data_IF_682347430975
#
_entry.id   IF_682347430975
#
_cell.length_a   1.000
_cell.length_b   1.000
_cell.length_c   1.000
_cell.angle_alpha   90.00
_cell.angle_beta   90.00
_cell.angle_gamma   90.00
#
_symmetry.space_group_name_H-M   'P 1'
#
loop_
_entity.id
_entity.type
_entity.pdbx_description
1 polymer ?
#
# COMPACT_ATOMS: atom_id res chain seq x y z
N UNK A 1 16.56 -8.83 5.20
CA UNK A 1 15.73 -10.06 5.63
C UNK A 1 14.20 -9.78 6.54
N UNK A 2 15.08 -8.89 7.34
CA UNK A 2 13.90 -8.87 8.60
C UNK A 2 12.64 -7.62 7.84
N UNK A 3 13.49 -6.79 7.39
CA UNK A 3 12.80 -6.02 6.68
C UNK A 3 11.33 -6.35 6.27
N UNK A 4 11.59 -7.13 5.12
CA UNK A 4 10.40 -7.96 4.36
C UNK A 4 9.85 -8.61 5.16
N UNK A 5 10.11 -9.56 6.34
CA UNK A 5 9.36 -10.20 7.35
C UNK A 5 7.99 -9.24 8.09
N UNK A 6 8.77 -7.74 8.35
CA UNK A 6 8.10 -6.89 8.99
C UNK A 6 6.61 -6.37 7.91
N UNK A 7 7.42 -5.98 6.62
CA UNK A 7 6.32 -5.90 5.81
C UNK A 7 5.13 -6.60 5.19
N UNK A 8 5.75 -8.23 5.50
CA UNK A 8 4.50 -9.21 5.47
C UNK A 8 3.88 -9.50 6.47
N UNK A 9 3.80 -9.18 7.64
CA UNK A 9 3.35 -9.31 8.86
C UNK A 9 2.39 -7.94 9.07
N UNK A 10 2.68 -7.11 8.52
CA UNK A 10 1.80 -5.65 8.17
C UNK A 10 0.60 -6.29 7.39
N UNK A 11 1.35 -6.93 5.90
CA UNK A 11 0.50 -6.79 4.99
C UNK A 11 -0.40 -7.63 4.89
N UNK A 12 -0.19 -8.84 6.13
CA UNK A 12 -1.26 -10.15 6.29
C UNK A 12 -2.28 -9.69 7.17
N UNK A 13 -1.95 -8.22 7.75
CA UNK A 13 -3.05 -7.57 9.08
C UNK A 13 -4.76 -7.43 7.34
N UNK A 14 -3.99 -7.31 6.94
CA UNK A 14 -5.40 -6.88 5.76
C UNK A 14 -5.99 -7.93 5.16
N UNK A 15 -7.23 -8.86 5.83
CA UNK A 15 -7.71 -9.74 4.63
C UNK A 15 -9.08 -9.15 3.70
N UNK A 16 -9.52 -9.30 3.00
CA UNK A 16 -11.05 -9.48 2.48
C UNK A 16 -11.40 -10.51 2.57
N UNK A 17 -12.87 -10.39 3.40
CA UNK A 17 -13.71 -11.53 3.65
C UNK A 17 -13.81 -12.03 2.44
N UNK A 18 -13.77 -13.60 2.15
CA UNK A 18 -13.74 -14.39 1.19
C UNK A 18 -15.50 -14.74 0.94
N UNK A 19 -15.85 -14.61 -0.67
CA UNK A 19 -17.33 -14.72 -0.50
C UNK A 19 -17.83 -16.32 -0.87
N UNK A 20 -16.66 -17.17 -0.42
CA UNK A 20 -16.98 -18.43 -0.36
C UNK A 20 -17.41 -19.03 1.19
N UNK A 21 -17.18 -18.19 1.92
CA UNK A 21 -17.42 -18.92 3.04
C UNK A 21 -18.82 -18.08 3.33
N UNK A 22 -19.74 -18.03 2.50
CA UNK A 22 -21.09 -17.71 2.68
C UNK A 22 -21.70 -18.53 2.34
N UNK A 23 -21.57 -19.99 2.62
CA UNK A 23 -22.57 -21.81 2.38
C UNK A 23 -23.17 -21.91 3.98
N UNK A 24 -23.51 -21.25 4.68
CA UNK A 24 -24.73 -21.92 5.63
C UNK A 24 -25.83 -21.32 5.63
N UNK A 25 -26.51 -20.29 5.51
CA UNK A 25 -28.22 -20.67 5.05
C UNK A 25 -28.78 -19.81 4.35
N UNK A 26 -29.10 -20.52 3.12
CA UNK A 26 -29.96 -19.99 2.23
C UNK A 26 -31.81 -19.48 2.94
N UNK A 27 -32.30 -18.28 2.55
CA UNK A 27 -33.51 -17.42 2.82
C UNK A 27 -33.30 -16.64 4.13
N UNK A 28 -32.89 -15.28 3.36
CA UNK A 28 -33.91 -13.93 3.48
C UNK A 28 -33.18 -12.95 3.17
N UNK A 29 -33.89 -12.32 1.81
CA UNK A 29 -34.08 -10.98 1.98
C UNK A 29 -33.22 -9.98 1.12
N UNK A 30 -33.30 -9.48 0.38
CA UNK A 30 -32.42 -8.29 -0.87
C UNK A 30 -31.92 -7.31 0.46
N UNK A 31 -32.46 -6.85 1.59
CA UNK A 31 -31.65 -6.04 2.21
C UNK A 31 -31.15 -6.76 3.58
N UNK A 32 -30.72 -7.86 3.38
CA UNK A 32 -29.00 -8.06 4.03
C UNK A 32 -28.39 -8.01 3.18
N UNK A 33 -28.46 -8.14 1.64
CA UNK A 33 -27.10 -7.74 1.05
C UNK A 33 -26.30 -6.49 1.04
N UNK A 34 -27.44 -5.34 1.11
CA UNK A 34 -26.89 -4.16 1.45
C UNK A 34 -25.98 -3.52 2.55
N UNK A 35 -26.58 -4.50 3.93
CA UNK A 35 -26.18 -4.40 5.17
C UNK A 35 -24.67 -5.35 5.10
N UNK A 36 -24.87 -6.53 4.41
CA UNK A 36 -23.60 -7.20 4.05
C UNK A 36 -22.12 -6.63 3.98
N UNK A 37 -22.88 -6.26 2.65
CA UNK A 37 -21.39 -5.32 1.98
C UNK A 37 -21.16 -4.31 2.62
N UNK A 38 -21.89 -3.37 3.05
CA UNK A 38 -21.83 -2.14 4.66
C UNK A 38 -20.49 -2.85 5.52
N UNK A 39 -21.18 -4.17 5.87
CA UNK A 39 -20.13 -4.64 6.71
C UNK A 39 -19.07 -4.83 6.77
N UNK A 40 -18.68 -5.64 5.55
CA UNK A 40 -17.61 -6.54 4.69
C UNK A 40 -17.04 -5.38 4.54
N UNK A 41 -17.24 -3.86 3.86
CA UNK A 41 -16.34 -2.70 3.66
C UNK A 41 -15.80 -1.83 5.41
N UNK A 42 -16.61 -2.00 6.17
CA UNK A 42 -16.42 -1.55 7.58
C UNK A 42 -15.62 -2.55 7.99
N UNK A 43 -15.21 -3.80 7.76
CA UNK A 43 -14.26 -4.53 8.05
C UNK A 43 -12.73 -4.28 7.62
N UNK A 44 -12.82 -4.37 6.62
CA UNK A 44 -12.05 -4.04 5.39
C UNK A 44 -10.84 -2.98 5.77
N UNK A 45 -11.87 -1.84 6.09
CA UNK A 45 -11.55 0.00 6.65
C UNK A 45 -10.76 -0.57 8.04
N UNK A 46 -11.61 -1.21 8.86
CA UNK A 46 -11.16 -1.33 10.67
C UNK A 46 -9.80 -2.50 10.38
N UNK A 47 -9.56 -3.26 9.44
CA UNK A 47 -8.37 -4.60 9.28
C UNK A 47 -7.30 -2.92 9.27
N UNK A 48 -7.82 -2.47 7.44
CA UNK A 48 -6.59 -1.56 7.63
C UNK A 48 -5.87 -0.67 8.32
N UNK A 49 -6.98 0.33 9.30
CA UNK A 49 -6.42 1.00 10.60
C UNK A 49 -5.75 0.17 11.41
N UNK A 50 -6.09 -1.51 11.63
CA UNK A 50 -5.23 -2.01 12.53
C UNK A 50 -4.08 -1.99 11.80
N UNK A 51 -3.62 -2.11 11.04
CA UNK A 51 -2.17 -2.31 9.92
C UNK A 51 -1.69 -1.19 10.26
N UNK A 52 -2.10 -0.25 10.10
CA UNK A 52 -1.67 1.45 10.13
C UNK A 52 -1.40 1.24 11.35
N UNK A 53 -2.06 1.40 12.74
CA UNK A 53 -1.62 1.19 13.66
C UNK A 53 -0.30 0.38 13.98
N UNK A 54 -1.10 -0.88 14.09
CA UNK A 54 0.36 -1.72 14.07
C UNK A 54 1.79 -1.36 13.57
N UNK A 55 2.21 -1.12 12.09
CA UNK A 55 2.92 -0.03 11.77
C UNK A 55 3.56 0.84 13.21
N UNK A 56 2.56 2.39 13.21
CA UNK A 56 3.14 3.04 13.99
C UNK A 56 3.44 2.28 15.13
N UNK A 57 2.76 1.43 16.39
CA UNK A 57 3.58 0.96 17.09
C UNK A 57 4.64 0.20 17.22
N UNK A 58 5.05 -0.52 15.95
CA UNK A 58 6.39 -0.68 15.54
C UNK A 58 7.30 0.29 15.52
N UNK A 59 6.92 1.28 14.03
CA UNK A 59 8.22 2.04 14.24
C UNK A 59 8.22 3.08 16.04
N UNK A 60 7.15 3.67 16.27
CA UNK A 60 7.44 4.12 18.10
C UNK A 60 8.27 3.63 18.69
N UNK A 61 8.04 1.86 18.82
CA UNK A 61 8.72 1.43 19.52
C UNK A 61 10.63 1.44 19.22
N UNK A 62 10.31 0.86 17.97
CA UNK A 62 12.06 0.83 17.52
C UNK A 62 12.76 2.13 17.08
N UNK A 63 11.95 3.13 17.16
CA UNK A 63 12.64 4.83 17.08
C UNK A 63 12.96 5.13 18.90
N UNK A 64 11.87 4.84 19.64
CA UNK A 64 12.50 4.84 20.91
C UNK A 64 13.30 4.01 21.66
N UNK A 65 13.82 2.49 20.73
CA UNK A 65 15.03 1.81 20.98
C UNK A 65 16.33 2.85 20.78
N UNK A 66 15.67 3.18 19.26
CA UNK A 66 17.30 4.25 19.05
C UNK A 66 17.74 5.10 20.03
N UNK A 67 16.58 5.68 20.75
CA UNK A 67 16.89 6.85 21.72
C UNK A 67 17.69 6.28 22.99
N UNK A 68 17.49 5.21 23.63
CA UNK A 68 18.21 4.38 24.56
C UNK A 68 19.34 3.92 24.60
N UNK A 69 20.20 4.79 25.31
CA UNK A 69 21.89 4.73 25.61
C UNK A 69 21.97 3.51 26.81
N UNK A 70 21.49 2.32 25.83
CA UNK A 70 21.39 0.89 26.69
C UNK A 70 22.88 0.35 25.68
N UNK A 71 23.80 0.21 26.82
CA UNK A 71 25.44 0.59 26.36
C UNK A 71 25.89 -0.82 25.63
N UNK A 72 25.51 -1.41 24.98
CA UNK A 72 25.61 -2.88 24.67
C UNK A 72 25.27 -3.01 23.17
N UNK A 73 23.98 -2.26 22.53
CA UNK A 73 23.64 -2.68 21.11
C UNK A 73 23.49 -0.91 20.54
N UNK A 74 24.10 -0.49 19.46
CA UNK A 74 23.58 0.62 19.03
C UNK A 74 22.59 -0.15 18.22
N UNK A 75 21.38 0.38 18.18
CA UNK A 75 20.08 0.14 17.18
C UNK A 75 20.14 0.73 15.75
N UNK A 76 20.88 2.66 15.60
CA UNK A 76 20.78 3.00 14.95
C UNK A 76 20.97 2.42 13.21
N UNK A 77 22.43 1.60 13.11
CA UNK A 77 22.36 0.74 12.01
C UNK A 77 21.47 0.24 11.61
N UNK A 78 20.70 -0.81 11.70
CA UNK A 78 19.49 -1.24 11.56
C UNK A 78 18.47 -0.71 11.34
N UNK A 79 18.23 0.60 12.43
CA UNK A 79 17.03 1.01 11.59
C UNK A 79 17.43 2.32 10.27
N UNK A 80 18.60 2.30 9.87
CA UNK A 80 18.99 2.77 9.17
C UNK A 80 19.11 2.11 7.99
N UNK A 81 18.94 1.14 7.82
CA UNK A 81 19.21 -0.20 7.29
C UNK A 81 17.60 -0.65 6.56
N UNK A 82 16.96 -0.73 7.62
CA UNK A 82 15.14 -0.89 7.47
C UNK A 82 14.84 0.59 6.79
N UNK A 83 15.39 1.62 6.84
CA UNK A 83 14.79 2.74 6.05
C UNK A 83 14.92 2.59 4.41
N UNK A 84 16.60 1.85 4.19
CA UNK A 84 16.82 1.76 3.06
C UNK A 84 16.19 0.63 2.48
N UNK A 85 15.98 -0.48 2.65
CA UNK A 85 15.25 -0.90 2.85
C UNK A 85 13.53 -1.07 2.19
N UNK A 86 12.98 0.15 3.29
CA UNK A 86 11.98 0.77 2.67
C UNK A 86 11.96 1.17 1.33
N UNK A 87 13.04 2.18 1.10
CA UNK A 87 12.99 2.83 -0.13
C UNK A 87 13.32 2.52 -1.31
N UNK A 88 14.07 1.42 -1.35
CA UNK A 88 14.13 0.21 -2.53
C UNK A 88 12.92 -0.39 -2.56
N UNK A 89 11.93 -0.96 -1.81
CA UNK A 89 10.64 -1.46 -2.01
C UNK A 89 9.18 -0.30 -2.47
N UNK A 90 9.46 0.64 -1.81
CA UNK A 90 8.55 1.39 -2.09
C UNK A 90 7.70 1.68 -3.65
N UNK A 91 8.11 1.46 -4.45
CA UNK A 91 7.80 1.30 -5.94
C UNK A 91 7.71 0.04 -6.77
N UNK A 92 7.62 -1.29 -5.73
CA UNK A 92 7.37 -2.92 -5.97
C UNK A 92 6.20 -2.92 -5.82
N UNK A 93 5.42 -3.61 -6.75
CA UNK A 93 4.10 -3.85 -6.18
C UNK A 93 3.96 -5.41 -5.84
N UNK A 94 5.32 -5.69 -5.10
CA UNK A 94 5.24 -6.86 -4.06
C UNK A 94 4.55 -6.57 -3.01
N UNK A 95 5.45 -5.07 -2.60
CA UNK A 95 5.31 -4.56 -1.14
C UNK A 95 4.22 -3.35 -1.00
N UNK A 96 3.31 -3.63 -1.23
CA UNK A 96 2.68 -1.81 -1.00
C UNK A 96 3.00 -1.33 0.28
N UNK A 97 2.74 -2.30 1.32
CA UNK A 97 2.82 -1.97 2.94
C UNK A 97 3.63 -0.78 3.33
N UNK A 98 5.05 -0.96 2.28
CA UNK A 98 6.48 0.02 2.27
C UNK A 98 5.82 1.82 2.60
N UNK A 99 5.13 1.44 1.07
CA UNK A 99 3.96 3.09 0.95
C UNK A 99 3.53 3.57 2.34
N UNK A 100 3.13 2.76 3.16
CA UNK A 100 2.22 2.90 4.06
C UNK A 100 2.74 2.79 5.45
N UNK A 101 4.14 2.12 5.50
CA UNK A 101 4.87 2.45 6.88
C UNK A 101 5.90 3.77 6.29
N UNK A 102 6.16 4.12 4.94
CA UNK A 102 7.28 5.30 4.72
C UNK A 102 6.29 6.30 5.67
N UNK A 103 5.12 6.54 4.92
CA UNK A 103 4.40 7.38 5.44
C UNK A 103 4.29 7.99 6.28
N UNK A 104 3.72 6.84 7.76
CA UNK A 104 3.56 6.83 9.13
C UNK A 104 5.35 7.16 9.29
N UNK A 105 6.25 6.53 8.95
CA UNK A 105 7.83 7.10 9.09
C UNK A 105 7.78 8.69 9.23
N UNK A 106 7.42 8.92 8.10
CA UNK A 106 7.97 10.29 7.88
C UNK A 106 7.44 11.77 9.06
N UNK A 107 5.68 11.46 9.08
CA UNK A 107 4.96 11.67 10.26
C UNK A 107 5.38 11.42 11.64
N UNK A 108 6.11 10.52 11.96
CA UNK A 108 7.06 10.10 12.96
C UNK A 108 8.39 10.88 13.46
N UNK A 109 8.78 10.72 12.29
CA UNK A 109 10.58 10.99 12.51
C UNK A 109 10.18 13.42 13.09
N UNK A 110 8.93 13.54 11.89
CA UNK A 110 8.92 15.00 11.76
C UNK A 110 8.23 15.38 13.15
N UNK A 111 7.67 14.49 13.78
CA UNK A 111 7.04 14.68 15.48
C UNK A 111 8.17 14.61 16.64
N UNK A 112 8.84 13.66 16.02
CA UNK A 112 10.15 13.36 17.27
C UNK A 112 11.18 14.39 17.28
N UNK A 113 11.45 15.04 15.85
CA UNK A 113 11.98 16.15 15.86
C UNK A 113 11.97 17.26 16.59
N UNK A 114 10.22 17.82 16.04
CA UNK A 114 9.83 18.54 16.82
C UNK A 114 9.47 18.56 18.13
N UNK A 115 9.27 17.90 18.59
CA UNK A 115 9.29 17.82 20.18
C UNK A 115 10.15 18.37 20.96
N UNK A 116 10.27 19.31 21.74
CA UNK A 116 11.96 19.68 22.45
C UNK A 116 12.37 18.73 23.93
N UNK A 117 11.09 17.72 24.13
CA UNK A 117 11.60 16.78 25.27
C UNK A 117 12.76 15.49 24.71
N UNK A 118 12.21 15.67 23.65
CA UNK A 118 13.42 14.14 22.80
C UNK A 118 14.84 14.45 22.97
N UNK A 119 15.53 13.40 23.28
CA UNK A 119 17.27 13.38 23.41
C UNK A 119 17.64 14.26 22.19
N UNK A 120 18.84 15.09 22.20
CA UNK A 120 19.00 15.95 20.92
C UNK A 120 20.06 15.08 20.44
N UNK A 121 20.47 14.13 20.28
CA UNK A 121 21.25 13.08 19.61
C UNK A 121 19.90 12.09 18.58
N UNK A 122 18.94 11.88 19.26
CA UNK A 122 17.70 11.50 18.69
C UNK A 122 16.91 12.19 17.55
N UNK A 123 17.27 13.35 17.66
CA UNK A 123 16.90 14.97 16.91
C UNK A 123 17.58 14.59 15.50
N UNK A 124 19.08 14.97 16.16
CA UNK A 124 19.61 14.83 14.94
C UNK A 124 19.40 14.14 13.79
N UNK A 125 19.53 12.79 14.25
CA UNK A 125 19.53 11.65 13.59
C UNK A 125 18.42 11.53 12.78
N UNK A 126 16.80 11.94 13.34
CA UNK A 126 15.57 11.75 12.46
C UNK A 126 15.70 12.73 11.79
N UNK A 127 16.68 13.87 11.54
CA UNK A 127 16.65 14.78 10.66
C UNK A 127 17.27 14.23 9.55
N UNK A 128 18.47 13.66 9.78
CA UNK A 128 19.32 13.12 8.87
C UNK A 128 18.56 11.94 7.97
N UNK A 129 17.95 10.84 8.51
CA UNK A 129 16.78 10.17 8.10
C UNK A 129 16.03 10.83 7.09
N UNK A 130 15.17 11.97 7.52
CA UNK A 130 13.92 12.55 6.82
C UNK A 130 14.90 12.69 5.56
N UNK A 131 16.25 13.67 5.85
CA UNK A 131 16.60 14.11 4.63
C UNK A 131 17.18 12.68 3.53
N UNK A 132 17.47 11.55 3.84
CA UNK A 132 17.95 10.07 3.48
C UNK A 132 16.51 10.28 2.14
N UNK A 133 15.44 10.16 3.31
CA UNK A 133 14.31 9.52 2.44
C UNK A 133 13.63 10.89 1.38
N UNK A 134 13.93 12.44 1.56
CA UNK A 134 13.36 12.99 0.99
C UNK A 134 14.38 13.44 -0.24
N UNK A 135 15.76 13.25 0.14
CA UNK A 135 16.58 13.11 -0.91
C UNK A 135 16.20 12.25 -2.15
N UNK A 136 15.85 10.67 -1.46
CA UNK A 136 15.44 9.34 -2.39
C UNK A 136 14.29 9.73 -3.61
N UNK A 137 13.40 9.88 -2.99
CA UNK A 137 11.94 10.50 -2.80
C UNK A 137 12.06 11.24 -4.17
N UNK A 138 12.62 12.11 -3.79
CA UNK A 138 12.87 13.44 -5.08
C UNK A 138 13.65 13.02 -6.14
N UNK A 139 14.73 12.00 -6.23
CA UNK A 139 15.56 11.36 -7.53
C UNK A 139 14.70 10.64 -7.83
N UNK A 140 13.50 9.57 -7.17
CA UNK A 140 12.78 8.86 -8.11
C UNK A 140 11.60 9.90 -8.33
N UNK A 141 11.30 10.93 -7.90
CA UNK A 141 10.08 11.63 -8.89
C UNK A 141 10.59 12.55 -9.95
N UNK A 142 12.27 12.70 -10.03
CA UNK A 142 12.55 13.04 -11.23
C UNK A 142 12.97 11.90 -12.72
N UNK A 143 13.57 11.56 -11.74
CA UNK A 143 13.63 9.84 -12.99
C UNK A 143 12.86 9.37 -13.61
N UNK A 144 11.22 9.20 -12.62
CA UNK A 144 9.79 8.77 -13.53
C UNK A 144 9.17 9.99 -14.41
N UNK A 145 9.91 11.03 -14.53
CA UNK A 145 9.17 12.19 -15.21
C UNK A 145 10.55 11.93 -16.57
N UNK A 146 11.12 11.08 -16.67
CA UNK A 146 12.52 11.27 -17.79
C UNK A 146 12.10 10.05 -18.61
N UNK A 147 10.85 8.89 -17.87
CA UNK A 147 10.91 7.70 -18.38
C UNK A 147 9.10 8.17 -19.20
N UNK A 148 9.14 9.21 -19.14
CA UNK A 148 7.63 9.41 -19.60
C UNK A 148 7.54 8.78 -21.10
N UNK A 149 7.89 9.01 -21.90
CA UNK A 149 8.19 8.19 -23.39
C UNK A 149 8.04 6.83 -23.46
N UNK A 150 8.76 5.63 -22.15
CA UNK A 150 8.54 4.56 -22.48
C UNK A 150 7.01 4.32 -21.55
N UNK A 151 6.38 5.24 -20.62
CA UNK A 151 4.95 4.91 -20.25
C UNK A 151 4.03 5.28 -21.45
N UNK A 152 4.45 6.19 -22.41
CA UNK A 152 3.40 6.48 -23.34
C UNK A 152 3.48 5.15 -24.35
N UNK A 153 4.59 4.39 -24.85
CA UNK A 153 4.71 3.75 -25.45
C UNK A 153 4.07 2.20 -24.57
N UNK A 154 4.15 2.41 -22.84
CA UNK A 154 3.27 1.21 -22.79
C UNK A 154 1.61 1.35 -23.08
N UNK A 155 1.27 2.71 -22.65
CA UNK A 155 0.12 3.30 -22.78
C UNK A 155 -0.44 2.47 -24.01
N UNK A 156 0.08 3.14 -25.11
CA UNK A 156 -0.13 2.59 -26.87
C UNK A 156 -0.50 1.09 -26.68
N UNK A 157 0.55 0.29 -26.26
CA UNK A 157 0.13 -1.26 -26.32
C UNK A 157 -1.06 -1.26 -25.35
N UNK A 158 -0.98 -1.16 -24.64
CA UNK A 158 -2.43 -1.44 -23.52
C UNK A 158 -3.82 -0.51 -24.39
N UNK A 159 -3.25 0.05 -25.05
CA UNK A 159 -4.80 0.67 -25.86
C UNK A 159 -5.11 -0.42 -26.72
N UNK A 160 -4.60 -0.89 -27.62
CA UNK A 160 -4.18 -2.19 -28.50
C UNK A 160 -4.66 -3.45 -28.00
N UNK A 161 -4.33 -3.94 -26.99
CA UNK A 161 -4.83 -4.93 -26.43
C UNK A 161 -6.67 -5.38 -26.18
N UNK A 162 -6.94 -6.35 -27.14
CA UNK A 162 -8.86 -6.43 -27.01
C UNK A 162 -8.97 -6.66 -25.99
N UNK A 163 -10.13 -5.82 -25.39
CA UNK A 163 -11.25 -5.72 -24.06
C UNK A 163 -11.07 -7.58 -23.88
N UNK A 164 -11.17 -8.12 -24.55
CA UNK A 164 -11.47 -9.61 -24.32
C UNK A 164 -10.66 -10.31 -23.39
N UNK A 165 -9.72 -9.78 -22.96
CA UNK A 165 -9.13 -10.85 -21.44
C UNK A 165 -9.42 -10.37 -20.35
N UNK A 166 -10.73 -9.69 -20.48
CA UNK A 166 -11.52 -9.03 -18.96
C UNK A 166 -12.38 -9.38 -18.89
N UNK A 167 -13.17 -10.34 -20.10
CA UNK A 167 -14.59 -10.92 -19.46
C UNK A 167 -14.33 -12.23 -19.05
N UNK A 168 -13.89 -12.55 -17.99
CA UNK A 168 -14.23 -13.41 -17.09
C UNK A 168 -15.21 -12.65 -15.59
N UNK A 169 -16.32 -12.54 -15.49
CA UNK A 169 -17.26 -12.29 -13.93
C UNK A 169 -16.95 -10.72 -13.96
N UNK A 170 -17.65 -9.89 -14.43
CA UNK A 170 -18.45 -8.69 -14.17
C UNK A 170 -19.54 -8.09 -15.19
N UNK A 171 -20.36 -8.01 -14.98
CA UNK A 171 -21.50 -7.54 -15.72
C UNK A 171 -22.18 -6.28 -15.12
N UNK A 172 -22.09 -4.95 -15.16
CA UNK A 172 -22.65 -3.80 -14.51
C UNK A 172 -23.57 -3.47 -14.91
N UNK A 173 -24.71 -3.61 -13.93
CA UNK A 173 -25.88 -3.00 -14.35
C UNK A 173 -26.36 -1.93 -14.04
N UNK A 174 -27.04 -1.53 -15.36
CA UNK A 174 -26.81 0.32 -15.65
C UNK A 174 -28.16 0.79 -14.76
N UNK A 175 -27.88 2.23 -14.56
CA UNK A 175 -28.97 3.11 -14.74
C UNK A 175 -28.27 4.45 -14.81
N UNK A 176 -29.17 5.02 -15.75
CA UNK A 176 -28.70 6.40 -16.70
C UNK A 176 -28.89 7.07 -15.87
N UNK A 177 -27.78 8.15 -15.48
CA UNK A 177 -28.39 9.44 -15.64
C UNK A 177 -27.13 10.78 -15.92
N UNK A 178 -27.72 11.75 -16.71
CA UNK A 178 -26.83 12.09 -17.88
C UNK A 178 -25.90 13.25 -16.59
N UNK A 179 -24.84 13.60 -17.23
CA UNK A 179 -24.18 14.96 -17.34
C UNK A 179 -22.68 15.18 -17.77
N UNK A 180 -22.56 16.28 -18.93
CA UNK A 180 -20.97 16.70 -19.76
C UNK A 180 -19.72 16.34 -18.95
N UNK A 181 -19.05 15.67 -19.00
CA UNK A 181 -17.76 15.39 -18.90
C UNK A 181 -16.93 14.40 -19.64
N UNK A 182 -16.93 14.68 -20.94
CA UNK A 182 -16.09 13.51 -21.61
C UNK A 182 -14.15 13.73 -21.63
N UNK A 183 -13.48 14.43 -20.50
CA UNK A 183 -12.42 14.60 -20.51
C UNK A 183 -12.04 14.29 -19.44
N UNK A 184 -12.79 14.02 -18.21
CA UNK A 184 -12.60 13.21 -16.56
C UNK A 184 -12.70 12.02 -16.96
N UNK A 185 -13.74 11.79 -17.91
CA UNK A 185 -14.39 10.02 -18.05
C UNK A 185 -13.24 8.97 -18.43
N UNK A 186 -12.15 9.50 -19.30
CA UNK A 186 -11.21 8.70 -19.75
C UNK A 186 -9.93 8.38 -18.66
N UNK A 187 -9.75 9.73 -18.11
CA UNK A 187 -8.49 9.05 -16.68
C UNK A 187 -8.70 8.84 -16.02
N UNK A 188 -9.90 8.75 -15.71
CA UNK A 188 -10.59 7.51 -14.63
C UNK A 188 -10.27 5.71 -14.83
N UNK A 189 -10.95 5.96 -16.38
CA UNK A 189 -11.12 4.60 -17.07
C UNK A 189 -9.85 4.05 -17.49
N UNK A 190 -8.55 4.67 -17.39
CA UNK A 190 -7.56 4.34 -17.62
C UNK A 190 -6.56 3.90 -16.68
N UNK A 191 -7.26 5.14 -15.45
CA UNK A 191 -6.63 4.67 -13.79
C UNK A 191 -7.01 2.78 -13.42
N UNK A 192 -8.59 2.94 -14.05
CA UNK A 192 -9.00 1.54 -13.23
C UNK A 192 -8.49 0.59 -14.40
N UNK A 193 -8.18 0.34 -15.35
CA UNK A 193 -7.46 -0.41 -16.20
C UNK A 193 -6.10 -0.42 -15.90
N UNK A 194 -5.40 0.12 -15.09
CA UNK A 194 -4.10 -0.32 -14.94
C UNK A 194 -3.86 -1.04 -13.66
N UNK A 195 -5.24 -0.33 -12.73
CA UNK A 195 -5.61 -1.07 -11.28
C UNK A 195 -5.94 -2.82 -11.84
N UNK A 196 -6.84 -3.20 -12.66
CA UNK A 196 -7.07 -4.14 -12.99
C UNK A 196 -5.68 -4.80 -13.65
N UNK A 197 -5.07 -4.36 -14.62
CA UNK A 197 -4.03 -5.10 -15.20
C UNK A 197 -2.75 -5.12 -14.10
N UNK A 198 -2.85 -4.52 -13.23
CA UNK A 198 -1.61 -4.68 -11.86
C UNK A 198 -2.00 -5.38 -10.82
N UNK A 199 -3.41 -6.06 -10.45
CA UNK A 199 -4.25 -7.07 -9.47
C UNK A 199 -4.01 -8.25 -10.85
N UNK A 200 -4.46 -8.34 -11.70
CA UNK A 200 -4.06 -9.42 -12.28
C UNK A 200 -2.62 -9.98 -12.78
N UNK A 201 -1.74 -8.97 -12.68
CA UNK A 201 -0.11 -9.61 -12.59
C UNK A 201 -0.20 -10.34 -11.56
N UNK A 202 -0.51 -9.38 -10.10
CA UNK A 202 -0.29 -10.00 -9.04
C UNK A 202 -0.81 -11.38 -8.93
N UNK A 203 -1.85 -11.04 -9.14
CA UNK A 203 -3.07 -12.53 -8.98
C UNK A 203 -2.44 -13.93 -10.07
N UNK A 204 -1.52 -13.17 -11.23
CA UNK A 204 -1.28 -14.58 -12.02
C UNK A 204 0.38 -15.10 -11.27
N UNK A 205 1.22 -14.30 -10.43
CA UNK A 205 1.99 -14.34 -10.05
C UNK A 205 2.08 -14.88 -8.53
N UNK A 206 0.85 -14.99 -7.98
CA UNK A 206 0.77 -15.76 -6.88
C UNK A 206 0.34 -16.89 -7.09
N UNK A 207 0.45 -17.80 -7.92
CA UNK A 207 0.33 -19.33 -8.20
C UNK A 207 2.29 -19.75 -7.87
N UNK A 208 3.12 -18.68 -7.78
CA UNK A 208 3.98 -19.12 -7.77
C UNK A 208 4.83 -18.90 -6.12
N UNK A 209 4.46 -17.70 -5.48
CA UNK A 209 4.55 -17.09 -3.91
C UNK A 209 3.23 -16.59 -3.53
N UNK A 210 2.07 -17.37 -2.55
CA UNK A 210 1.37 -17.59 -1.77
C UNK A 210 1.69 -15.78 -1.13
N UNK A 211 2.84 -15.28 -0.67
CA UNK A 211 2.83 -13.85 -0.27
C UNK A 211 2.74 -13.31 -0.85
N UNK A 212 2.30 -13.30 -1.65
CA UNK A 212 1.76 -11.80 -3.41
C UNK A 212 0.46 -11.79 -3.25
N UNK A 213 -0.71 -12.79 -2.36
CA UNK A 213 -1.69 -12.30 -2.55
C UNK A 213 -2.00 -11.39 -1.28
N UNK A 214 -1.42 -11.37 0.08
CA UNK A 214 -0.89 -10.34 0.77
C UNK A 214 -1.12 -9.50 0.60
N UNK A 215 -0.43 -8.80 -0.78
CA UNK A 215 -0.25 -7.89 -1.81
C UNK A 215 -1.40 -7.47 -2.40
N UNK A 216 -2.09 -8.75 -2.82
CA UNK A 216 -2.93 -8.41 -3.83
C UNK A 216 -3.99 -7.57 -3.42
N UNK A 217 -4.12 -8.59 -1.46
CA UNK A 217 -5.52 -7.88 -0.86
C UNK A 217 -5.22 -6.45 0.06
N UNK A 218 -4.20 -5.82 0.39
CA UNK A 218 -3.82 -5.03 0.86
C UNK A 218 -3.93 -3.99 -0.41
N UNK A 219 -4.03 -3.84 -2.16
CA UNK A 219 -4.19 -2.80 -2.66
C UNK A 219 -5.82 -3.11 -2.86
N UNK A 220 -6.72 -3.33 -2.25
CA UNK A 220 -8.25 -3.40 -2.80
C UNK A 220 -8.66 -3.16 -1.42
N UNK A 221 -8.01 -3.67 0.09
CA UNK A 221 -8.23 -2.68 1.09
C UNK A 221 -7.48 -1.20 2.13
#
# INVERSE_FOLDING_TARGET
>A
MVSALILQMIQAIVYLPNPDQSDVNLEQSVKEEMTQKQVDELQVINSYDTAVRTGQNFLSVFLKKCASKSDETDYRPLFENFVHDLLATVNKPEWPASEMILSVLGRLLVHTFSTKSTEMSLRVASLDYLGVVAAKLRRDAVTSNTDIATVETLLQRLEELPNSAMQADYEPESAPMKEDKKVEKNGNKLIERLECLLLAYLRRHASADPSLMFSHNFYIG
#
